data_IF_618481647164
#
_entry.id   IF_618481647164
#
_cell.length_a   1.000
_cell.length_b   1.000
_cell.length_c   1.000
_cell.angle_alpha   90.00
_cell.angle_beta   90.00
_cell.angle_gamma   90.00
#
_symmetry.space_group_name_H-M   'P 1'
#
loop_
_entity.id
_entity.type
_entity.pdbx_description
1 polymer ?
#
# COMPACT_ATOMS: atom_id res chain seq x y z
N UNK A 1 2.36 -10.07 -3.92
CA UNK A 1 2.63 -10.79 -4.75
C UNK A 1 4.03 -10.34 -4.48
N UNK A 2 4.83 -9.49 -3.79
CA UNK A 2 6.14 -9.82 -3.28
C UNK A 2 6.82 -10.15 -2.52
N UNK A 3 5.69 -10.35 -1.29
CA UNK A 3 5.90 -10.87 0.00
C UNK A 3 6.20 -12.83 -0.68
N UNK A 4 5.50 -12.75 -1.76
CA UNK A 4 5.78 -14.51 -2.38
C UNK A 4 6.72 -14.49 -3.11
N UNK A 5 7.03 -13.54 -4.31
CA UNK A 5 8.23 -13.85 -4.95
C UNK A 5 9.47 -13.31 -4.52
N UNK A 6 9.42 -12.53 -4.19
CA UNK A 6 10.74 -12.36 -3.24
C UNK A 6 11.38 -12.55 -1.74
N UNK A 7 10.06 -12.94 -1.00
CA UNK A 7 10.46 -13.77 0.01
C UNK A 7 10.42 -12.41 1.38
N UNK A 8 10.01 -11.56 1.43
CA UNK A 8 10.31 -10.16 2.20
C UNK A 8 9.41 -10.59 3.20
N UNK A 9 9.81 -9.99 4.55
CA UNK A 9 8.85 -9.40 5.32
C UNK A 9 7.76 -8.73 4.64
N UNK A 10 6.28 -9.73 5.54
CA UNK A 10 5.18 -8.79 5.09
C UNK A 10 4.98 -7.18 4.92
N UNK A 11 4.78 -6.60 4.09
CA UNK A 11 4.69 -5.06 4.07
C UNK A 11 3.69 -4.32 4.59
N UNK A 12 2.51 -5.22 4.04
CA UNK A 12 1.47 -4.97 4.69
C UNK A 12 0.33 -6.22 5.40
N UNK A 13 0.21 -5.77 6.29
CA UNK A 13 -0.96 -6.72 6.91
C UNK A 13 -2.64 -6.68 6.14
N UNK A 14 -3.55 -7.58 6.65
CA UNK A 14 -4.54 -7.96 6.11
C UNK A 14 -5.60 -7.08 6.76
N UNK A 15 -5.43 -6.79 8.02
CA UNK A 15 -5.87 -5.57 9.27
C UNK A 15 -5.90 -4.68 8.38
N UNK A 16 -4.38 -3.87 8.51
CA UNK A 16 -4.52 -2.61 7.84
C UNK A 16 -4.98 -2.18 6.15
N UNK A 17 -5.22 -3.49 5.39
CA UNK A 17 -6.28 -3.32 4.49
C UNK A 17 -7.61 -2.81 4.72
N UNK A 18 -8.03 -3.71 5.49
CA UNK A 18 -9.67 -3.65 6.03
C UNK A 18 -9.37 -2.18 6.79
N UNK A 19 -8.88 -1.32 7.56
CA UNK A 19 -9.01 -0.60 7.86
C UNK A 19 -8.83 0.98 6.64
N UNK A 20 -8.21 0.53 5.75
CA UNK A 20 -8.11 1.47 4.32
C UNK A 20 -9.49 1.29 3.35
N UNK A 21 -9.57 0.15 3.31
CA UNK A 21 -11.29 0.17 2.62
C UNK A 21 -12.52 0.70 3.16
N UNK A 22 -12.59 0.07 4.91
CA UNK A 22 -13.68 0.40 5.24
C UNK A 22 -13.96 1.60 6.45
N UNK A 23 -12.74 1.88 6.55
CA UNK A 23 -12.65 3.54 7.55
C UNK A 23 -11.97 4.58 6.46
N UNK A 24 -10.67 4.52 6.11
CA UNK A 24 -10.07 6.08 5.80
C UNK A 24 -10.53 6.43 4.33
N UNK A 25 -11.01 5.23 3.49
CA UNK A 25 -11.18 5.63 1.68
C UNK A 25 -12.75 6.13 1.63
N UNK A 26 -13.41 5.38 2.74
CA UNK A 26 -14.77 5.49 2.33
C UNK A 26 -15.19 7.50 2.77
N UNK A 27 -15.06 8.18 3.93
CA UNK A 27 -15.49 9.15 4.20
C UNK A 27 -15.19 10.27 2.73
N UNK A 28 -13.57 10.34 1.84
CA UNK A 28 -12.91 10.68 0.91
C UNK A 28 -13.95 10.52 -0.48
N UNK A 29 -14.19 9.51 -0.69
CA UNK A 29 -14.80 8.57 -1.79
C UNK A 29 -16.60 8.99 -1.68
N UNK A 30 -17.45 9.36 -0.76
CA UNK A 30 -18.56 10.17 -0.24
C UNK A 30 -18.84 11.17 -1.30
N UNK A 31 -17.91 12.11 -0.55
CA UNK A 31 -17.74 13.33 -0.58
C UNK A 31 -17.24 13.94 -2.00
N UNK A 32 -16.85 12.82 -3.10
CA UNK A 32 -16.69 13.43 -4.50
C UNK A 32 -18.52 13.16 -5.26
N UNK A 33 -18.95 12.57 -4.35
CA UNK A 33 -20.80 12.39 -4.80
C UNK A 33 -21.15 13.88 -5.06
N UNK A 34 -20.50 15.17 -3.78
CA UNK A 34 -21.06 16.35 -3.86
C UNK A 34 -20.74 17.38 -4.68
N UNK A 35 -19.66 17.11 -5.45
CA UNK A 35 -18.89 17.45 -6.73
C UNK A 35 -20.24 18.30 -7.71
N UNK A 36 -19.80 19.76 -8.17
CA UNK A 36 -20.33 20.43 -8.77
C UNK A 36 -19.99 19.45 -10.10
N UNK A 37 -21.08 19.99 -11.56
CA UNK A 37 -20.71 19.68 -12.63
C UNK A 37 -19.80 20.29 -13.23
N UNK A 38 -18.71 19.69 -13.55
CA UNK A 38 -17.39 20.61 -14.76
C UNK A 38 -17.96 21.61 -15.76
N UNK A 39 -18.47 21.16 -16.23
CA UNK A 39 -19.89 21.92 -17.51
C UNK A 39 -21.00 21.64 -17.56
N UNK A 40 -21.83 22.68 -18.29
CA UNK A 40 -23.02 22.69 -18.25
C UNK A 40 -23.83 21.34 -18.88
N UNK A 41 -23.90 20.66 -18.35
CA UNK A 41 -24.46 19.33 -18.29
C UNK A 41 -26.49 19.43 -19.08
N UNK A 42 -26.82 20.09 -18.64
CA UNK A 42 -28.30 20.95 -18.96
C UNK A 42 -27.94 21.13 -20.69
N UNK A 43 -27.27 21.19 -21.33
CA UNK A 43 -27.32 21.26 -22.76
C UNK A 43 -26.14 20.43 -23.68
N UNK A 44 -25.78 19.56 -22.88
CA UNK A 44 -25.36 18.17 -23.27
C UNK A 44 -26.11 17.27 -23.97
N UNK A 45 -25.93 15.97 -24.72
CA UNK A 45 -26.57 14.89 -24.91
C UNK A 45 -26.90 14.32 -24.16
N UNK A 46 -28.12 13.19 -24.14
CA UNK A 46 -28.19 12.11 -22.65
C UNK A 46 -26.67 11.22 -24.00
N UNK A 47 -26.49 10.34 -22.57
CA UNK A 47 -25.26 9.44 -22.54
C UNK A 47 -25.90 8.18 -23.49
N UNK A 48 -24.93 7.87 -24.44
CA UNK A 48 -25.29 6.17 -24.90
C UNK A 48 -24.77 5.23 -24.31
N UNK A 49 -25.83 4.38 -23.86
CA UNK A 49 -25.58 3.14 -22.46
C UNK A 49 -24.62 2.14 -23.35
N UNK A 50 -24.86 1.84 -24.42
CA UNK A 50 -23.95 0.79 -25.15
C UNK A 50 -22.44 1.48 -25.06
N UNK A 51 -21.83 2.78 -25.83
CA UNK A 51 -20.65 3.09 -25.53
C UNK A 51 -19.79 3.58 -24.70
N UNK A 52 -21.00 4.59 -23.76
CA UNK A 52 -20.39 5.16 -22.93
C UNK A 52 -20.89 5.09 -21.03
N UNK A 53 -19.92 3.86 -21.03
CA UNK A 53 -20.32 3.02 -19.58
C UNK A 53 -19.54 3.68 -18.53
N UNK A 54 -19.74 3.32 -17.26
CA UNK A 54 -19.37 3.81 -16.37
C UNK A 54 -17.97 3.43 -15.76
N UNK A 55 -17.80 2.35 -16.17
CA UNK A 55 -16.27 2.50 -16.09
C UNK A 55 -15.63 2.23 -17.48
N UNK A 56 -14.48 2.48 -18.16
CA UNK A 56 -14.00 2.57 -19.17
C UNK A 56 -12.53 1.69 -19.32
N UNK A 57 -12.71 0.99 -20.25
CA UNK A 57 -11.15 0.42 -20.19
C UNK A 57 -9.71 1.44 -20.09
N UNK A 58 -9.69 2.82 -20.48
CA UNK A 58 -9.31 3.91 -19.86
C UNK A 58 -8.68 4.73 -18.69
N UNK A 59 -10.33 4.54 -18.12
CA UNK A 59 -10.44 4.74 -16.99
C UNK A 59 -9.48 3.80 -16.24
N UNK A 60 -9.74 2.38 -16.06
CA UNK A 60 -9.35 1.39 -15.20
C UNK A 60 -8.04 1.33 -15.49
N UNK A 61 -7.17 1.70 -16.79
CA UNK A 61 -5.88 1.74 -17.04
C UNK A 61 -5.15 2.49 -16.30
N UNK A 62 -5.73 4.02 -16.06
CA UNK A 62 -5.51 5.42 -15.73
C UNK A 62 -4.95 5.01 -14.11
N UNK A 63 -6.34 4.59 -13.65
CA UNK A 63 -6.58 4.27 -12.10
C UNK A 63 -5.38 2.92 -11.82
N UNK A 64 -5.65 1.82 -12.26
CA UNK A 64 -4.75 0.73 -12.17
C UNK A 64 -3.65 0.81 -12.47
N UNK A 65 -2.89 1.15 -13.60
CA UNK A 65 -1.55 0.75 -13.93
C UNK A 65 -0.97 2.30 -13.81
N UNK A 66 -1.33 3.51 -13.86
CA UNK A 66 -0.06 4.85 -13.55
C UNK A 66 -0.87 4.95 -12.07
N UNK A 67 -1.94 5.52 -11.06
CA UNK A 67 -2.12 5.74 -10.57
C UNK A 67 -1.39 5.05 -8.88
N UNK A 68 -2.47 3.72 -9.55
CA UNK A 68 -1.87 2.55 -8.06
C UNK A 68 -0.37 2.23 -8.55
N UNK A 69 0.45 1.79 -9.41
CA UNK A 69 1.90 1.62 -9.59
C UNK A 69 2.84 2.80 -8.75
N UNK A 70 2.50 4.38 -8.76
CA UNK A 70 2.82 5.74 -8.08
C UNK A 70 2.78 5.00 -6.43
N UNK A 71 1.11 4.82 -6.18
CA UNK A 71 1.19 4.13 -4.73
C UNK A 71 1.66 3.13 -4.39
N UNK A 72 1.48 2.18 -5.19
CA UNK A 72 2.66 0.99 -5.05
C UNK A 72 3.98 1.14 -4.77
N UNK A 73 4.88 2.19 -5.37
CA UNK A 73 6.11 2.37 -5.23
C UNK A 73 6.35 3.22 -4.12
N UNK A 74 5.87 4.48 -3.90
CA UNK A 74 5.65 5.23 -2.89
C UNK A 74 5.63 4.28 -1.06
N UNK A 75 4.63 3.05 -0.74
CA UNK A 75 4.54 2.56 0.27
C UNK A 75 5.57 1.39 0.21
N UNK A 76 6.05 0.82 -0.97
CA UNK A 76 7.61 0.27 -0.80
C UNK A 76 8.82 1.08 -0.61
N UNK A 77 9.05 2.49 -1.18
CA UNK A 77 9.79 2.84 -0.98
C UNK A 77 9.59 3.74 0.58
N UNK A 78 8.75 3.70 1.84
CA UNK A 78 9.15 4.10 2.80
C UNK A 78 8.64 2.43 3.53
N UNK A 79 8.47 1.56 3.06
CA UNK A 79 8.79 0.16 3.49
C UNK A 79 10.56 -0.20 3.93
N UNK A 80 10.77 0.33 2.72
CA UNK A 80 12.50 -0.19 2.91
C UNK A 80 13.28 0.85 3.51
N UNK A 81 12.85 1.72 3.48
CA UNK A 81 13.17 3.40 4.30
C UNK A 81 13.23 2.80 5.75
N UNK A 82 12.29 2.36 6.41
CA UNK A 82 12.06 2.32 8.00
C UNK A 82 12.68 1.01 7.98
N UNK A 83 12.36 -0.51 7.34
CA UNK A 83 13.76 -1.60 7.02
C UNK A 83 15.00 -1.10 7.70
N UNK A 84 15.52 -0.45 6.40
CA UNK A 84 17.30 0.11 6.50
C UNK A 84 17.53 1.27 7.39
N UNK A 85 16.25 1.68 8.01
CA UNK A 85 16.93 2.94 9.50
C UNK A 85 16.63 2.27 10.78
N UNK A 86 16.24 0.69 10.62
CA UNK A 86 15.95 -0.08 11.95
C UNK A 86 17.08 -1.46 11.87
N UNK A 87 17.82 -1.14 10.51
CA UNK A 87 19.54 -1.91 10.26
C UNK A 87 18.91 -3.36 9.70
N UNK A 88 17.80 -3.32 9.12
CA UNK A 88 17.99 -4.17 7.79
C UNK A 88 17.33 -3.89 6.49
N UNK A 89 18.67 -3.83 5.70
CA UNK A 89 19.16 -3.06 4.64
C UNK A 89 18.11 -4.16 3.70
N UNK A 90 17.60 -3.21 2.13
CA UNK A 90 17.05 -4.16 1.06
C UNK A 90 17.63 -5.18 0.78
N UNK A 91 18.82 -5.77 0.62
CA UNK A 91 19.37 -6.68 0.34
C UNK A 91 19.15 -7.42 1.08
N UNK A 92 19.20 -7.70 2.49
CA UNK A 92 18.93 -8.68 3.67
C UNK A 92 17.66 -9.12 3.56
N UNK A 93 16.99 -8.22 3.17
CA UNK A 93 15.47 -8.62 3.07
C UNK A 93 15.22 -9.52 2.42
N UNK A 94 15.45 -9.26 1.31
CA UNK A 94 15.45 -10.77 -0.12
C UNK A 94 15.46 -11.81 0.71
N UNK A 95 14.53 -12.68 0.93
CA UNK A 95 14.99 -13.97 1.22
C UNK A 95 14.50 -14.34 2.56
N UNK A 96 14.19 -13.17 3.49
CA UNK A 96 13.93 -12.95 5.23
C UNK A 96 13.18 -13.70 5.61
N UNK A 97 11.91 -13.74 4.83
CA UNK A 97 10.49 -14.31 5.31
C UNK A 97 10.82 -15.45 6.32
N UNK A 98 11.31 -16.54 5.83
CA UNK A 98 11.11 -18.35 6.69
C UNK A 98 12.18 -17.60 8.04
N UNK A 99 13.15 -17.17 7.94
CA UNK A 99 13.68 -16.50 8.70
C UNK A 99 13.25 -16.15 10.23
N UNK A 100 12.19 -15.05 9.54
CA UNK A 100 11.93 -13.41 10.31
C UNK A 100 10.24 -14.39 11.05
N UNK A 101 9.53 -15.06 10.52
CA UNK A 101 8.51 -15.41 10.93
C UNK A 101 8.59 -16.91 11.45
N UNK A 102 10.46 -17.53 11.67
CA UNK A 102 10.22 -18.56 12.42
C UNK A 102 10.20 -18.14 13.92
N UNK A 103 9.12 -18.88 14.90
CA UNK A 103 9.07 -18.39 16.42
C UNK A 103 10.34 -19.71 17.16
N UNK A 104 10.87 -20.23 16.33
CA UNK A 104 12.17 -20.40 17.78
C UNK A 104 13.03 -20.00 17.13
N UNK A 105 13.73 -18.89 16.52
CA UNK A 105 14.74 -18.22 15.96
C UNK A 105 15.14 -16.60 16.89
N UNK A 106 15.35 -16.74 18.01
CA UNK A 106 15.17 -15.82 18.92
C UNK A 106 16.15 -14.75 18.83
N UNK A 107 17.29 -15.19 17.77
CA UNK A 107 18.80 -14.48 17.88
C UNK A 107 19.11 -13.99 16.12
N UNK A 108 18.10 -13.48 15.35
CA UNK A 108 18.41 -13.47 14.00
C UNK A 108 18.90 -12.27 14.01
N UNK A 109 20.44 -11.96 13.03
CA UNK A 109 21.17 -11.10 12.82
C UNK A 109 20.89 -10.08 11.80
N UNK A 110 20.63 -8.64 12.29
CA UNK A 110 20.05 -7.46 11.21
C UNK A 110 21.48 -7.35 10.46
N UNK A 111 21.94 -6.29 9.63
CA UNK A 111 22.70 -5.82 8.76
C UNK A 111 24.02 -5.27 9.56
N UNK A 112 23.85 -4.80 10.31
CA UNK A 112 24.29 -3.95 11.92
C UNK A 112 25.25 -4.94 12.57
N UNK A 113 24.77 -6.47 12.53
CA UNK A 113 25.35 -7.63 13.41
C UNK A 113 24.85 -7.32 14.97
N UNK A 114 23.39 -6.66 15.03
CA UNK A 114 22.79 -6.69 16.37
C UNK A 114 21.40 -8.42 16.32
N UNK A 115 20.88 -8.70 17.43
CA UNK A 115 20.52 -10.11 17.55
C UNK A 115 19.10 -9.44 17.76
N UNK A 116 17.91 -9.76 16.99
CA UNK A 116 16.92 -9.91 17.16
C UNK A 116 15.82 -10.76 17.55
N UNK A 117 15.01 -10.44 18.77
CA UNK A 117 13.94 -11.49 19.05
C UNK A 117 12.41 -11.46 18.29
N UNK A 118 12.34 -12.55 18.05
CA UNK A 118 11.04 -12.84 17.71
C UNK A 118 9.97 -11.84 17.70
N UNK A 119 9.54 -11.46 19.31
CA UNK A 119 8.97 -10.35 19.60
C UNK A 119 9.36 -9.19 19.20
N UNK A 120 10.93 -8.55 19.40
CA UNK A 120 11.52 -7.13 18.07
C UNK A 120 10.57 -7.29 16.96
N UNK A 121 10.82 -8.58 16.08
CA UNK A 121 10.91 -8.63 15.33
C UNK A 121 9.30 -8.28 14.20
N UNK A 122 8.27 -8.55 15.12
CA UNK A 122 7.12 -8.64 15.31
C UNK A 122 6.36 -7.35 15.12
N UNK A 123 7.33 -6.52 16.43
CA UNK A 123 6.80 -4.81 16.41
C UNK A 123 7.14 -4.51 15.19
N UNK A 124 8.86 -4.69 14.85
CA UNK A 124 8.93 -4.14 13.46
C UNK A 124 8.42 -4.29 12.35
N UNK A 125 7.63 -5.74 11.73
CA UNK A 125 6.80 -5.89 10.64
C UNK A 125 5.38 -4.87 11.03
N UNK A 126 4.67 -4.75 12.37
CA UNK A 126 3.69 -3.94 12.57
C UNK A 126 4.39 -2.35 12.29
N UNK A 127 5.51 -2.26 13.02
CA UNK A 127 5.92 -0.56 12.07
C UNK A 127 5.71 -0.38 10.76
N UNK A 128 6.34 -1.59 9.84
CA UNK A 128 6.06 -1.73 8.42
C UNK A 128 4.53 -1.41 7.76
N UNK A 129 3.93 -2.20 8.56
CA UNK A 129 2.33 -2.42 8.37
C UNK A 129 1.77 -0.76 8.16
N UNK A 130 2.13 -0.09 9.57
CA UNK A 130 1.60 1.43 9.55
C UNK A 130 2.14 2.42 8.88
N UNK A 131 3.75 2.32 8.35
CA UNK A 131 4.34 2.97 7.26
C UNK A 131 3.50 2.91 6.23
N UNK A 132 3.55 1.59 5.39
CA UNK A 132 3.37 1.23 4.39
C UNK A 132 1.37 2.26 4.70
N UNK A 133 0.72 1.84 5.29
CA UNK A 133 -0.60 2.52 5.64
C UNK A 133 -0.65 4.28 5.50
N UNK A 134 0.26 4.77 5.92
CA UNK A 134 0.41 6.12 6.01
C UNK A 134 1.11 6.15 4.62
N UNK A 135 2.07 5.93 3.94
CA UNK A 135 1.66 5.89 2.38
C UNK A 135 0.85 5.81 1.53
N UNK A 136 0.24 4.78 1.60
CA UNK A 136 -1.78 4.98 0.90
C UNK A 136 -2.06 6.51 1.40
N UNK A 137 -2.28 6.93 2.19
CA UNK A 137 -2.79 7.59 3.15
C UNK A 137 -3.09 9.23 2.27
N UNK A 138 -1.19 9.13 2.32
CA UNK A 138 -0.82 10.63 1.79
C UNK A 138 -0.94 10.54 0.19
N UNK A 139 -0.54 9.29 -0.22
CA UNK A 139 -1.07 8.97 -2.20
C UNK A 139 -2.52 9.38 -2.10
N UNK A 140 -3.59 9.41 -1.69
CA UNK A 140 -4.90 8.43 -1.74
C UNK A 140 -5.48 10.24 -1.41
N UNK A 141 -4.82 11.14 -0.57
CA UNK A 141 -5.03 13.07 -0.37
C UNK A 141 -4.58 13.61 -1.70
N UNK A 142 -3.46 12.97 -2.24
CA UNK A 142 -3.53 13.99 -3.27
C UNK A 142 -4.13 13.27 -4.99
N UNK A 143 -5.17 11.94 -4.60
CA UNK A 143 -5.68 11.29 -5.86
C UNK A 143 -7.59 12.13 -5.62
N UNK A 144 -7.89 12.48 -4.46
CA UNK A 144 -8.86 13.25 -4.26
C UNK A 144 -9.11 14.69 -4.81
#
# INVERSE_FOLDING_TARGET
>A
LIYITVSVPLPLGCITILFIELCTDIFPSVSLAYEAAESDIMHLRPRNPKRDRLVNEPLAAYSYFQIGAIQSFAGFTDYFTAMAQEGWFPLLCVGLRPHWENHHLQDLQDSYGQEWTFRQRLYQQYTCYTVFFISIEMCQIADV
#
